data_IF_249771006230
#
_entry.id   IF_249771006230
#
_cell.length_a   1.000
_cell.length_b   1.000
_cell.length_c   1.000
_cell.angle_alpha   90.00
_cell.angle_beta   90.00
_cell.angle_gamma   90.00
#
_symmetry.space_group_name_H-M   'P 1'
#
loop_
_entity.id
_entity.type
_entity.pdbx_description
1 polymer ?
#
# COMPACT_ATOMS: atom_id res chain seq x y z
N UNK A 1 -10.30 -5.25 16.30
CA UNK A 1 -10.94 -7.00 15.41
C UNK A 1 -9.34 -7.12 16.11
N UNK A 2 -9.54 -8.44 15.99
CA UNK A 2 -8.48 -9.61 16.09
C UNK A 2 -8.18 -10.87 14.85
N UNK A 3 -7.01 -10.73 14.30
CA UNK A 3 -6.55 -11.74 13.36
C UNK A 3 -5.42 -12.92 13.70
N UNK A 4 -5.40 -13.70 13.34
CA UNK A 4 -4.06 -14.67 13.53
C UNK A 4 -2.98 -14.73 12.60
N UNK A 5 -2.24 -14.48 12.33
CA UNK A 5 -1.43 -14.68 11.97
C UNK A 5 -0.32 -16.54 11.96
N UNK A 6 -1.07 -17.38 12.87
CA UNK A 6 -0.29 -18.34 12.75
C UNK A 6 0.98 -18.65 14.38
N UNK A 7 1.43 -17.54 14.32
CA UNK A 7 2.15 -17.45 15.53
C UNK A 7 1.82 -16.38 16.41
N UNK A 8 0.94 -15.29 15.99
CA UNK A 8 0.23 -14.31 17.43
C UNK A 8 -0.68 -13.96 16.80
N UNK A 9 -1.27 -12.94 17.39
CA UNK A 9 -2.83 -12.41 17.89
C UNK A 9 -2.76 -11.01 17.50
N UNK A 10 -2.79 -10.63 16.57
CA UNK A 10 -2.98 -9.21 16.05
C UNK A 10 -4.60 -8.40 15.87
N UNK A 11 -4.29 -7.11 16.84
CA UNK A 11 -5.26 -6.57 16.83
C UNK A 11 -5.31 -5.45 15.34
N UNK A 12 -6.46 -5.73 14.52
CA UNK A 12 -6.17 -5.38 12.87
C UNK A 12 -6.95 -3.95 12.85
N UNK A 13 -8.06 -3.86 14.03
CA UNK A 13 -8.57 -2.84 13.98
C UNK A 13 -7.59 -1.18 13.97
N UNK A 14 -6.14 -1.09 13.94
CA UNK A 14 -5.27 0.01 14.10
C UNK A 14 -5.08 -0.28 12.88
N UNK A 15 -4.83 -1.03 11.97
CA UNK A 15 -4.61 -1.07 10.45
C UNK A 15 -5.18 0.20 9.92
N UNK A 16 -4.42 0.83 9.41
CA UNK A 16 -4.75 2.10 8.45
C UNK A 16 -4.36 1.95 6.49
N UNK A 17 -3.20 0.86 6.74
CA UNK A 17 -2.30 0.81 5.36
C UNK A 17 -2.02 -0.95 5.35
N UNK A 18 -2.36 -1.09 4.21
CA UNK A 18 -2.21 -2.62 3.40
C UNK A 18 -1.62 -2.52 2.25
N UNK A 19 -0.40 -2.99 2.10
CA UNK A 19 0.78 -3.00 1.25
C UNK A 19 0.84 -4.68 0.99
N UNK A 20 0.81 -4.97 -0.41
CA UNK A 20 1.32 -6.16 -0.65
C UNK A 20 2.69 -5.56 -1.88
N UNK A 21 3.43 -6.44 -1.82
CA UNK A 21 4.81 -6.50 -2.44
C UNK A 21 4.95 -7.89 -2.76
N UNK A 22 6.64 -7.64 -3.42
CA UNK A 22 7.51 -9.16 -3.45
C UNK A 22 8.35 -8.92 -2.28
N UNK A 23 8.69 -9.64 -1.34
CA UNK A 23 10.23 -10.03 -0.92
C UNK A 23 11.58 -9.79 -1.79
N UNK A 24 12.44 -8.85 -1.12
CA UNK A 24 13.80 -8.66 -1.69
C UNK A 24 14.82 -10.10 -1.45
N UNK A 25 14.51 -10.81 -0.53
CA UNK A 25 15.69 -11.96 -0.40
C UNK A 25 15.49 -13.09 -1.57
N UNK A 26 13.75 -13.48 -1.77
CA UNK A 26 13.78 -14.61 -2.54
C UNK A 26 12.45 -14.29 -3.62
N UNK A 27 11.91 -13.09 -3.63
CA UNK A 27 10.78 -12.50 -4.31
C UNK A 27 9.13 -13.37 -3.96
N UNK A 28 9.09 -13.94 -2.89
CA UNK A 28 8.15 -14.34 -2.36
C UNK A 28 6.80 -13.07 -2.20
N UNK A 29 5.44 -13.41 -2.35
CA UNK A 29 4.73 -12.40 -1.78
C UNK A 29 4.69 -12.16 -0.62
N UNK A 30 5.03 -10.96 -0.06
CA UNK A 30 4.36 -10.29 1.37
C UNK A 30 3.14 -9.12 1.21
N UNK A 31 2.60 -9.44 2.52
CA UNK A 31 1.95 -8.95 2.76
C UNK A 31 1.73 -7.81 3.85
N UNK A 32 1.94 -6.65 4.16
CA UNK A 32 1.84 -6.06 5.41
C UNK A 32 0.38 -5.05 5.66
N UNK A 33 0.34 -4.79 7.18
CA UNK A 33 -0.48 -4.08 7.68
C UNK A 33 0.21 -3.02 8.92
N UNK A 34 0.28 -1.66 8.13
CA UNK A 34 0.39 -0.64 8.96
C UNK A 34 -0.31 0.13 9.80
N UNK A 35 -0.08 0.55 11.00
CA UNK A 35 -0.88 1.87 11.58
C UNK A 35 -0.58 2.85 10.96
N UNK A 36 -1.35 4.18 11.15
CA UNK A 36 -1.88 5.75 10.98
C UNK A 36 -0.09 5.74 11.52
N UNK A 37 0.93 5.80 12.22
CA UNK A 37 2.04 6.39 12.61
C UNK A 37 3.02 5.61 11.65
N UNK A 38 2.66 4.61 10.94
CA UNK A 38 3.82 3.46 10.17
C UNK A 38 4.18 2.08 10.84
N UNK A 39 3.69 2.32 11.92
CA UNK A 39 4.24 0.87 12.80
C UNK A 39 3.70 -0.67 12.20
N UNK A 40 4.53 -1.51 11.65
CA UNK A 40 4.17 -2.57 11.36
C UNK A 40 3.79 -3.56 12.75
N UNK A 41 2.20 -4.15 12.05
CA UNK A 41 1.30 -4.67 12.99
C UNK A 41 0.92 -6.36 12.76
N UNK A 42 1.43 -6.66 11.11
CA UNK A 42 1.21 -7.31 10.54
C UNK A 42 1.81 -7.45 9.47
N UNK A 43 2.58 -8.80 9.21
CA UNK A 43 3.58 -9.50 7.94
C UNK A 43 3.10 -10.52 7.85
N UNK A 44 3.47 -11.26 6.60
CA UNK A 44 3.19 -12.50 5.94
C UNK A 44 4.85 -13.47 5.84
N UNK A 45 5.11 -14.03 6.11
CA UNK A 45 5.69 -14.57 5.20
C UNK A 45 5.29 -15.81 4.06
N UNK A 46 5.93 -16.54 3.36
CA UNK A 46 5.04 -17.17 2.34
C UNK A 46 4.37 -18.10 2.58
N UNK A 47 4.08 -18.35 4.04
CA UNK A 47 3.49 -19.45 4.27
C UNK A 47 1.90 -19.66 4.90
N UNK A 48 1.52 -18.30 5.25
CA UNK A 48 1.00 -17.61 5.73
C UNK A 48 0.11 -16.33 4.49
N UNK A 49 1.15 -16.23 3.96
CA UNK A 49 0.61 -14.83 2.79
C UNK A 49 -1.15 -15.08 2.65
N UNK A 50 -1.26 -16.49 2.38
CA UNK A 50 -3.43 -16.42 1.86
C UNK A 50 -4.17 -16.60 2.89
N UNK A 51 -3.94 -16.56 4.16
CA UNK A 51 -4.15 -16.36 5.19
C UNK A 51 -4.38 -14.74 5.73
N UNK A 52 -3.23 -14.31 5.80
CA UNK A 52 -3.88 -12.98 5.82
C UNK A 52 -4.21 -11.81 4.77
N UNK A 53 -4.34 -12.04 4.13
CA UNK A 53 -4.41 -11.88 2.68
C UNK A 53 -6.07 -11.78 2.33
N UNK A 54 -6.73 -13.27 2.85
CA UNK A 54 -7.96 -13.45 3.17
C UNK A 54 -8.83 -12.38 4.04
N UNK A 55 -7.93 -12.82 5.33
CA UNK A 55 -8.12 -11.77 6.14
C UNK A 55 -8.28 -10.25 6.12
N UNK A 56 -7.41 -9.89 5.46
CA UNK A 56 -7.48 -8.26 4.74
C UNK A 56 -8.35 -8.03 4.19
N UNK A 57 -8.47 -8.46 3.07
CA UNK A 57 -9.71 -8.55 1.95
C UNK A 57 -11.41 -8.87 2.33
N UNK A 58 -11.49 -9.72 3.38
CA UNK A 58 -12.78 -9.94 3.84
C UNK A 58 -13.41 -8.73 5.04
N UNK A 59 -12.19 -8.66 5.96
CA UNK A 59 -12.35 -8.35 7.28
C UNK A 59 -12.05 -6.34 7.24
N UNK A 60 -10.74 -6.52 7.12
CA UNK A 60 -9.72 -4.97 7.04
C UNK A 60 -9.81 -3.87 6.00
N UNK A 61 -9.95 -3.94 4.90
CA UNK A 61 -10.00 -3.47 3.38
C UNK A 61 -11.15 -2.97 3.58
N UNK A 62 -12.75 -3.95 3.97
CA UNK A 62 -13.80 -2.74 3.94
C UNK A 62 -14.16 -2.03 4.87
N UNK A 63 -13.24 -1.77 5.91
CA UNK A 63 -13.73 -0.82 7.19
C UNK A 63 -12.53 0.18 6.99
N UNK A 64 -11.17 0.03 6.00
CA UNK A 64 -10.45 1.39 5.73
C UNK A 64 -11.34 2.63 5.48
N UNK A 65 -10.66 3.69 6.28
CA UNK A 65 -11.52 5.10 5.91
C UNK A 65 -11.35 5.36 4.35
N UNK A 66 -12.13 5.25 3.66
CA UNK A 66 -12.29 5.77 2.23
C UNK A 66 -12.09 6.97 1.50
N UNK A 67 -12.38 8.08 3.07
CA UNK A 67 -12.06 9.51 3.12
C UNK A 67 -10.24 9.74 2.70
N UNK A 68 -9.21 8.62 3.77
CA UNK A 68 -8.08 9.00 3.67
C UNK A 68 -6.97 7.59 2.96
N UNK A 69 -7.68 6.81 2.60
CA UNK A 69 -7.30 6.01 1.96
C UNK A 69 -6.66 5.89 0.10
N UNK A 70 -5.40 6.03 -0.02
CA UNK A 70 -5.57 5.92 -1.15
C UNK A 70 -5.28 4.68 -1.96
N UNK A 71 -6.02 3.88 -3.14
CA UNK A 71 -5.95 2.45 -3.46
C UNK A 71 -5.29 2.78 -5.11
N UNK A 72 -3.96 1.86 -4.98
CA UNK A 72 -3.30 1.79 -6.21
C UNK A 72 -2.72 0.44 -6.24
N UNK A 73 -3.26 0.02 -7.68
CA UNK A 73 -3.12 -1.71 -7.44
C UNK A 73 -3.81 -2.32 -7.02
N UNK A 74 -2.86 -3.12 -5.76
CA UNK A 74 -3.09 -3.82 -4.87
C UNK A 74 -3.00 -3.20 -3.42
N UNK A 75 -2.20 -2.08 -3.38
CA UNK A 75 -2.12 -1.00 -2.01
C UNK A 75 -2.95 -0.38 -1.77
N UNK A 76 -3.39 -0.37 -0.48
CA UNK A 76 -4.55 0.97 0.26
C UNK A 76 -3.92 1.37 1.28
N UNK A 77 -3.09 2.60 0.78
CA UNK A 77 -2.19 3.54 1.80
C UNK A 77 -3.41 4.80 2.40
N UNK A 78 -2.56 4.99 3.63
CA UNK A 78 -3.12 5.98 4.05
C UNK A 78 -2.77 7.25 3.94
N UNK A 79 -3.01 8.12 3.00
CA UNK A 79 -2.89 9.54 2.66
C UNK A 79 -1.93 10.08 3.72
N UNK A 80 -1.80 10.00 5.19
CA UNK A 80 -1.23 10.61 6.56
C UNK A 80 0.34 10.39 6.15
N UNK A 81 0.61 8.71 5.64
CA UNK A 81 1.72 8.11 5.92
C UNK A 81 2.66 8.79 4.81
N UNK A 82 1.64 9.55 3.38
CA UNK A 82 2.63 9.27 2.64
C UNK A 82 3.67 11.15 2.94
N UNK A 83 4.56 10.70 2.31
CA UNK A 83 5.27 11.94 2.61
C UNK A 83 6.02 12.23 1.03
N UNK A 84 6.15 11.14 0.06
CA UNK A 84 6.65 11.68 -1.45
C UNK A 84 6.41 10.38 -2.58
N UNK A 85 6.12 10.98 -3.38
CA UNK A 85 6.37 10.33 -4.59
C UNK A 85 7.07 10.57 -5.82
N UNK A 86 7.74 9.81 -6.20
CA UNK A 86 8.94 9.86 -7.20
C UNK A 86 9.31 8.90 -7.68
N UNK A 87 9.87 9.04 -9.16
CA UNK A 87 10.57 7.94 -10.07
C UNK A 87 12.09 8.03 -9.78
N UNK A 88 12.63 6.73 -8.86
CA UNK A 88 13.89 6.77 -8.57
C UNK A 88 14.57 6.79 -9.94
N UNK A 89 15.71 7.51 -9.95
CA UNK A 89 16.32 7.74 -10.90
C UNK A 89 17.48 6.73 -10.77
N UNK A 90 17.86 5.85 -10.11
CA UNK A 90 18.21 4.48 -10.44
C UNK A 90 18.01 3.69 -10.99
N UNK A 91 16.68 3.64 -10.71
CA UNK A 91 15.81 1.98 -11.39
C UNK A 91 14.64 2.17 -12.36
N UNK A 92 13.97 3.74 -12.18
CA UNK A 92 13.46 3.91 -12.78
C UNK A 92 11.54 3.51 -12.61
N UNK A 93 11.52 3.24 -11.03
CA UNK A 93 10.62 2.82 -10.66
C UNK A 93 9.64 3.78 -9.79
N UNK A 94 8.37 3.81 -10.16
CA UNK A 94 7.48 4.58 -8.90
C UNK A 94 7.71 4.38 -7.76
N UNK A 95 7.83 4.71 -6.40
CA UNK A 95 8.20 5.08 -5.23
C UNK A 95 7.08 5.59 -5.03
N UNK A 96 6.46 4.96 -3.45
CA UNK A 96 5.61 5.76 -2.46
C UNK A 96 6.38 5.92 -1.30
N UNK A 97 6.90 6.52 -0.41
CA UNK A 97 7.81 7.05 1.16
C UNK A 97 7.25 7.20 1.65
N UNK A 98 7.38 6.73 3.21
CA UNK A 98 6.78 7.04 4.13
C UNK A 98 7.23 8.23 4.67
N UNK A 99 6.43 9.17 5.31
CA UNK A 99 7.36 10.02 6.72
C UNK A 99 8.12 9.75 7.58
N UNK A 100 8.32 8.29 7.27
CA UNK A 100 9.40 7.77 8.54
C UNK A 100 10.93 7.26 7.42
N UNK A 101 10.38 7.51 6.16
CA UNK A 101 11.67 7.58 5.09
C UNK A 101 11.40 5.79 4.28
N UNK A 102 10.06 5.16 4.74
CA UNK A 102 10.15 3.90 4.90
C UNK A 102 9.31 3.77 3.53
N UNK A 103 9.70 2.78 2.99
CA UNK A 103 9.28 2.53 0.75
C UNK A 103 7.42 1.73 1.52
N UNK A 104 6.64 2.16 1.10
CA UNK A 104 4.96 2.53 1.20
C UNK A 104 4.97 1.03 0.12
N UNK A 105 5.59 1.65 -1.12
CA UNK A 105 5.09 1.00 -2.09
C UNK A 105 5.61 1.49 -3.24
N UNK A 106 5.91 0.42 -4.31
CA UNK A 106 6.75 0.20 -5.56
C UNK A 106 6.35 -0.59 -6.85
N UNK A 107 5.91 0.35 -7.56
CA UNK A 107 5.61 0.23 -9.30
C UNK A 107 6.84 -0.05 -9.80
N UNK A 108 7.25 -1.38 -10.53
CA UNK A 108 7.91 -1.83 -11.52
C UNK A 108 8.23 -1.19 -12.71
N UNK A 109 9.51 -0.26 -13.00
CA UNK A 109 9.47 -0.20 -14.73
C UNK A 109 9.46 -0.86 -15.47
N UNK A 110 9.46 -2.06 -15.21
CA UNK A 110 9.49 -3.11 -16.43
C UNK A 110 7.88 -3.61 -16.39
N UNK A 111 7.12 -3.67 -15.79
CA UNK A 111 5.80 -3.72 -15.78
C UNK A 111 4.99 -2.46 -16.50
N UNK A 112 5.38 -1.42 -16.43
CA UNK A 112 5.00 -0.42 -16.85
C UNK A 112 5.64 0.94 -17.20
N UNK A 113 5.26 1.28 -18.51
CA UNK A 113 5.70 1.95 -19.20
C UNK A 113 5.22 3.38 -19.40
N UNK A 114 4.34 3.45 -18.62
CA UNK A 114 3.89 5.04 -18.67
C UNK A 114 3.98 5.63 -17.13
N UNK A 115 5.48 5.69 -16.34
CA UNK A 115 5.32 5.75 -14.86
C UNK A 115 5.21 7.21 -14.75
N UNK A 116 5.77 8.45 -15.80
CA UNK A 116 5.49 9.44 -15.41
C UNK A 116 3.91 10.63 -15.36
N UNK A 117 3.10 9.65 -16.33
CA UNK A 117 1.98 9.56 -16.34
C UNK A 117 1.11 9.44 -15.16
N UNK A 118 1.38 8.06 -14.43
CA UNK A 118 0.70 7.82 -13.31
C UNK A 118 1.39 8.57 -12.10
N UNK A 119 2.87 8.88 -12.10
CA UNK A 119 3.14 9.52 -10.88
C UNK A 119 2.41 10.93 -11.54
N UNK A 120 2.17 11.68 -12.01
CA UNK A 120 1.08 13.14 -12.34
C UNK A 120 -0.20 12.90 -11.53
N UNK A 121 -0.71 11.76 -12.16
CA UNK A 121 -2.24 11.36 -11.84
C UNK A 121 -1.79 11.17 -10.47
N UNK A 122 -1.23 10.52 -9.77
CA UNK A 122 -0.59 10.56 -8.33
C UNK A 122 -0.92 11.78 -7.78
N UNK A 123 -0.17 12.66 -8.59
CA UNK A 123 0.01 13.42 -7.55
C UNK A 123 -1.16 14.51 -7.64
N UNK A 124 -1.86 14.65 -8.90
CA UNK A 124 -3.26 15.44 -8.75
C UNK A 124 -4.01 15.32 -8.08
N UNK A 125 -4.41 13.78 -7.86
CA UNK A 125 -5.32 13.16 -7.16
C UNK A 125 -4.96 13.37 -5.54
N UNK A 126 -3.78 13.57 -4.92
CA UNK A 126 -3.35 13.99 -3.62
C UNK A 126 -3.43 15.51 -3.58
N UNK A 127 -3.13 16.07 -4.55
CA UNK A 127 -3.15 17.79 -3.92
C UNK A 127 -4.42 17.87 -4.27
N UNK A 128 -5.31 17.85 -4.84
CA UNK A 128 -7.28 17.93 -4.70
C UNK A 128 -7.08 17.40 -3.43
N UNK A 129 -7.11 16.77 -2.85
CA UNK A 129 -7.73 15.82 -1.35
C UNK A 129 -7.21 16.98 -0.43
N UNK A 130 -9.12 16.71 0.14
CA UNK A 130 -9.14 17.45 1.32
C UNK A 130 -9.91 17.19 2.18
N UNK A 131 -9.44 15.71 2.35
CA UNK A 131 -9.77 15.62 3.75
C UNK A 131 -11.26 15.07 3.78
N UNK A 132 -12.34 15.06 2.83
CA UNK A 132 -13.99 15.02 3.14
C UNK A 132 -14.18 14.12 1.97
N UNK A 133 -13.93 13.86 0.65
CA UNK A 133 -14.59 12.93 -0.30
C UNK A 133 -13.34 12.07 -0.15
N UNK A 134 -14.14 10.65 -1.10
CA UNK A 134 -13.56 9.50 -0.75
C UNK A 134 -12.55 9.98 -1.84
N UNK A 135 -11.04 9.32 -2.14
CA UNK A 135 -9.75 9.43 -2.86
C UNK A 135 -10.77 7.97 -3.98
N UNK A 136 -10.83 8.70 -5.27
CA UNK A 136 -10.73 7.87 -6.73
C UNK A 136 -9.77 6.81 -6.56
N UNK A 137 -10.09 5.33 -6.93
CA UNK A 137 -8.84 4.17 -6.96
C UNK A 137 -8.20 4.98 -8.04
N UNK A 138 -7.10 4.21 -8.31
CA UNK A 138 -5.87 4.59 -9.85
C UNK A 138 -6.34 3.13 -9.94
N UNK A 139 -6.48 2.96 -11.00
CA UNK A 139 -5.90 1.35 -11.61
C UNK A 139 -4.69 1.85 -12.67
N UNK A 140 -3.48 0.88 -12.10
CA UNK A 140 -2.01 0.76 -12.56
C UNK A 140 -2.43 0.30 -13.99
N UNK A 141 -3.22 -0.78 -14.29
CA UNK A 141 -2.86 -0.82 -15.39
C UNK A 141 -3.49 -0.24 -16.23
N UNK A 142 -4.08 0.55 -16.11
CA UNK A 142 -4.22 1.44 -17.03
C UNK A 142 -2.71 2.58 -17.78
N UNK A 143 -1.93 2.64 -16.90
CA UNK A 143 -0.28 2.98 -17.22
C UNK A 143 0.63 1.38 -17.63
N UNK A 144 -0.03 0.25 -17.90
CA UNK A 144 1.30 -0.49 -18.96
C UNK A 144 1.47 0.44 -20.05
#
# INVERSE_FOLDING_TARGET
MFLSSGSSIINASSITTIIKSLSAADNSPVIVGLTREGKMLAMSNSDNFKVLDEAFSKKVIPKLSKASTLSVGDAYIDTHLIKEIFISPKTGDLLIISSTENLLYRIWSEDYSKLDALKDRLCEVLVAYDGKKPLPKINIDDYK
#
